data_IF_851005077449
#
_entry.id   IF_851005077449
#
_cell.length_a   1.000
_cell.length_b   1.000
_cell.length_c   1.000
_cell.angle_alpha   90.00
_cell.angle_beta   90.00
_cell.angle_gamma   90.00
#
_symmetry.space_group_name_H-M   'P 1'
#
loop_
_entity.id
_entity.type
_entity.pdbx_description
1 polymer ?
#
# COMPACT_ATOMS: atom_id res chain seq x y z
N UNK A 1 -16.11 28.59 10.53
CA UNK A 1 -15.67 27.55 9.39
C UNK A 1 -15.20 26.45 10.04
N UNK A 2 -15.51 25.40 9.86
CA UNK A 2 -15.54 24.02 9.78
C UNK A 2 -14.44 23.08 9.14
N UNK A 3 -13.43 22.40 9.70
CA UNK A 3 -12.62 21.45 9.01
C UNK A 3 -13.10 20.61 8.94
N UNK A 4 -13.37 19.89 7.61
CA UNK A 4 -13.81 18.61 6.83
C UNK A 4 -13.61 17.52 6.14
N UNK A 5 -13.73 16.69 5.94
CA UNK A 5 -13.52 15.91 4.93
C UNK A 5 -14.02 16.19 3.49
N UNK A 6 -12.93 16.36 2.22
CA UNK A 6 -13.74 16.61 1.21
C UNK A 6 -12.50 15.95 -0.03
N UNK A 7 -13.28 14.68 -0.38
CA UNK A 7 -12.91 13.58 -0.90
C UNK A 7 -11.56 12.88 -0.38
N UNK A 8 -11.50 12.72 1.09
CA UNK A 8 -10.57 12.02 1.90
C UNK A 8 -9.35 12.49 2.43
N UNK A 9 -9.61 14.53 1.98
CA UNK A 9 -8.45 15.02 2.55
C UNK A 9 -9.23 16.41 3.17
N UNK A 10 -8.51 16.71 4.35
CA UNK A 10 -8.92 17.78 5.41
C UNK A 10 -8.97 19.08 4.26
N UNK A 11 -10.13 19.74 4.44
CA UNK A 11 -10.84 20.98 3.93
C UNK A 11 -11.30 21.49 4.90
N UNK A 12 -11.27 23.05 4.42
CA UNK A 12 -12.12 24.29 5.67
C UNK A 12 -13.25 24.58 4.14
N UNK A 13 -14.83 24.58 4.88
CA UNK A 13 -15.76 24.75 4.66
C UNK A 13 -16.24 25.73 5.06
N UNK A 14 -16.58 27.09 4.72
CA UNK A 14 -17.69 27.98 5.18
C UNK A 14 -18.32 27.94 5.51
N UNK A 15 -19.35 27.97 6.59
CA UNK A 15 -20.33 28.08 7.19
C UNK A 15 -21.38 29.77 6.41
N UNK A 16 -22.32 29.69 6.32
CA UNK A 16 -23.08 30.51 5.33
C UNK A 16 -22.73 31.96 6.33
N UNK A 17 -22.53 33.37 5.47
CA UNK A 17 -22.69 34.69 6.42
C UNK A 17 -24.12 34.97 7.37
N UNK A 18 -23.25 34.50 8.52
CA UNK A 18 -24.47 35.00 9.55
C UNK A 18 -24.89 36.42 8.89
N UNK A 19 -25.84 36.46 8.78
CA UNK A 19 -27.11 37.79 8.45
C UNK A 19 -27.22 39.35 9.37
N UNK A 20 -27.00 38.31 10.46
CA UNK A 20 -26.74 39.29 11.45
C UNK A 20 -25.91 39.28 12.69
N UNK A 21 -25.36 40.41 13.01
CA UNK A 21 -24.13 40.40 14.11
C UNK A 21 -24.84 40.84 15.19
N UNK A 22 -24.94 39.64 16.11
CA UNK A 22 -25.89 39.51 17.34
C UNK A 22 -24.53 39.06 18.27
N UNK A 23 -24.45 39.40 19.63
CA UNK A 23 -23.64 38.74 20.76
C UNK A 23 -23.10 37.22 20.61
N UNK A 24 -22.77 36.78 19.87
CA UNK A 24 -22.35 35.34 19.85
C UNK A 24 -20.76 35.31 20.97
N UNK A 25 -21.02 34.12 22.23
CA UNK A 25 -19.80 33.48 22.45
C UNK A 25 -18.77 33.18 21.90
N UNK A 26 -17.46 33.45 22.21
CA UNK A 26 -16.32 33.14 21.48
C UNK A 26 -15.95 31.66 21.34
N UNK A 27 -16.71 30.94 19.90
CA UNK A 27 -16.74 29.51 19.63
C UNK A 27 -15.04 29.15 19.29
N UNK A 28 -14.42 27.97 19.95
CA UNK A 28 -13.25 27.46 19.70
C UNK A 28 -13.15 26.99 18.42
N UNK A 29 -11.89 27.61 17.46
CA UNK A 29 -12.06 27.23 16.49
C UNK A 29 -10.60 26.15 16.21
N UNK A 30 -10.84 25.75 14.80
CA UNK A 30 -9.71 24.51 14.46
C UNK A 30 -9.52 24.99 13.50
N UNK A 31 -9.76 25.89 12.50
CA UNK A 31 -8.91 26.54 11.22
C UNK A 31 -10.17 27.78 10.68
N UNK A 32 -9.29 28.58 10.10
CA UNK A 32 -9.80 29.76 9.57
C UNK A 32 -9.07 30.00 8.62
N UNK A 33 -9.83 31.24 7.61
CA UNK A 33 -9.79 32.04 6.76
C UNK A 33 -9.29 33.29 7.02
N UNK A 34 -8.30 33.74 6.74
CA UNK A 34 -7.30 35.53 7.16
C UNK A 34 -8.61 36.64 7.17
N UNK A 35 -9.76 36.45 6.45
CA UNK A 35 -10.80 37.40 6.89
C UNK A 35 -11.63 38.12 8.10
N UNK A 36 -11.20 37.28 9.30
CA UNK A 36 -11.69 37.21 10.43
C UNK A 36 -10.78 36.74 11.79
N UNK A 37 -9.56 37.01 11.84
CA UNK A 37 -8.92 36.37 13.34
C UNK A 37 -8.26 37.67 14.35
N UNK A 38 -8.68 37.31 15.43
CA UNK A 38 -8.65 37.66 16.27
C UNK A 38 -7.44 37.15 17.39
N UNK A 39 -6.16 37.19 17.33
CA UNK A 39 -5.19 36.63 17.99
C UNK A 39 -4.31 37.34 19.19
N UNK A 40 -4.09 36.62 20.27
CA UNK A 40 -3.25 37.62 20.79
C UNK A 40 -1.71 37.11 20.29
N UNK A 41 -0.89 38.97 20.05
CA UNK A 41 0.03 38.84 19.29
C UNK A 41 1.13 38.50 19.81
N UNK A 42 1.17 37.54 21.40
CA UNK A 42 2.00 37.23 22.38
C UNK A 42 2.28 35.71 21.64
N UNK A 43 0.90 35.42 21.67
CA UNK A 43 0.60 33.82 21.38
C UNK A 43 1.31 33.46 20.01
N UNK A 44 0.81 34.67 19.04
CA UNK A 44 1.41 34.75 17.42
C UNK A 44 3.11 34.33 17.24
N UNK A 45 3.61 35.35 18.32
CA UNK A 45 5.02 35.66 17.94
C UNK A 45 5.43 34.34 18.79
N UNK A 46 4.75 33.98 19.70
CA UNK A 46 5.37 32.34 20.51
C UNK A 46 5.51 31.42 19.55
N UNK A 47 4.44 31.12 18.83
CA UNK A 47 4.31 29.97 17.72
C UNK A 47 5.15 30.40 16.42
N UNK A 48 5.90 31.65 16.30
CA UNK A 48 6.92 31.85 15.34
C UNK A 48 6.42 32.89 14.13
N UNK A 49 5.19 33.40 14.34
CA UNK A 49 4.09 34.60 13.36
C UNK A 49 3.66 34.09 12.30
N UNK A 50 2.86 34.58 11.48
CA UNK A 50 2.16 34.08 10.24
C UNK A 50 3.25 33.42 9.39
N UNK A 51 3.27 33.05 8.71
CA UNK A 51 3.94 31.70 7.58
C UNK A 51 4.15 32.30 6.57
N UNK A 52 5.14 33.01 5.62
CA UNK A 52 5.21 33.73 4.43
C UNK A 52 4.87 32.14 3.05
N UNK A 53 3.47 32.25 3.10
CA UNK A 53 2.90 31.47 2.20
C UNK A 53 2.47 32.43 1.29
N UNK A 54 2.44 31.96 0.08
CA UNK A 54 1.81 32.34 -1.47
C UNK A 54 0.38 32.23 -1.16
N UNK A 55 -0.28 31.90 0.08
CA UNK A 55 -2.41 31.98 -0.01
C UNK A 55 -2.40 32.75 1.40
N UNK A 56 -2.90 33.91 1.62
CA UNK A 56 -3.06 34.56 3.71
C UNK A 56 -4.08 33.36 4.13
N UNK A 57 -5.06 32.02 3.49
CA UNK A 57 -5.92 31.59 3.99
C UNK A 57 -4.89 30.50 4.31
N UNK A 58 -4.10 29.81 3.23
CA UNK A 58 -3.01 28.88 3.91
C UNK A 58 -2.31 29.08 4.91
N UNK A 59 -1.61 30.19 5.05
CA UNK A 59 -1.07 30.77 6.59
C UNK A 59 -1.59 31.01 7.63
N UNK A 60 -2.80 31.48 7.78
CA UNK A 60 -4.16 31.61 8.64
C UNK A 60 -3.96 30.25 9.01
N UNK A 61 -4.87 28.99 8.25
CA UNK A 61 -4.68 27.54 8.49
C UNK A 61 -3.46 27.62 9.44
N UNK A 62 -2.57 27.48 9.03
CA UNK A 62 -1.11 26.95 9.59
C UNK A 62 -0.74 27.63 10.94
N UNK A 63 -0.97 28.93 11.04
CA UNK A 63 -1.01 29.82 12.29
C UNK A 63 -2.14 28.98 13.36
N UNK A 64 -3.35 29.00 12.91
CA UNK A 64 -4.42 28.41 13.83
C UNK A 64 -4.15 27.30 14.45
N UNK A 65 -3.30 26.25 13.50
CA UNK A 65 -2.94 24.90 13.49
C UNK A 65 -1.82 24.61 14.65
N UNK A 66 -0.75 25.82 14.30
CA UNK A 66 0.43 25.71 15.46
C UNK A 66 -0.39 25.89 16.74
N UNK A 67 -1.17 27.87 16.73
CA UNK A 67 -2.10 27.99 18.29
C UNK A 67 -2.48 26.80 19.00
N UNK A 68 -3.01 25.89 18.03
CA UNK A 68 -4.30 24.94 18.98
C UNK A 68 -3.12 23.54 19.30
N UNK A 69 -2.52 23.30 18.35
CA UNK A 69 -0.99 22.28 19.27
C UNK A 69 -0.28 22.61 20.40
N UNK A 70 -0.17 23.99 20.66
CA UNK A 70 0.53 24.83 22.01
C UNK A 70 -0.54 24.46 23.25
N UNK A 71 -1.85 24.17 22.84
CA UNK A 71 -3.12 24.76 23.36
C UNK A 71 -3.32 25.92 23.83
N UNK A 72 -3.12 27.07 22.89
CA UNK A 72 -3.71 27.97 22.56
C UNK A 72 -5.49 27.76 22.19
N UNK A 73 -6.29 28.72 22.79
CA UNK A 73 -7.73 28.66 22.69
C UNK A 73 -7.67 29.98 21.03
N UNK A 74 -7.90 29.54 20.31
CA UNK A 74 -7.76 30.14 19.27
C UNK A 74 -9.34 30.99 18.97
N UNK A 75 -10.03 31.54 19.51
CA UNK A 75 -11.68 31.88 19.45
C UNK A 75 -11.82 33.08 17.72
N UNK A 76 -13.13 32.40 17.06
CA UNK A 76 -13.55 33.43 16.40
C UNK A 76 -15.09 34.65 16.98
N UNK A 77 -14.47 35.64 16.87
CA UNK A 77 -15.40 36.56 17.57
C UNK A 77 -16.34 37.12 16.27
N UNK A 78 -16.98 36.93 16.45
CA UNK A 78 -18.00 37.33 15.07
C UNK A 78 -18.39 38.47 14.66
N UNK A 79 -17.94 39.36 15.66
CA UNK A 79 -17.90 40.89 16.12
C UNK A 79 -16.48 41.87 15.74
N UNK A 80 -15.15 40.83 15.92
CA UNK A 80 -13.69 41.39 15.62
C UNK A 80 -13.53 41.55 14.41
N UNK A 81 -13.45 43.35 13.86
CA UNK A 81 -13.02 43.60 12.64
C UNK A 81 -10.82 43.21 12.52
N UNK A 82 -10.85 41.86 11.99
CA UNK A 82 -9.66 41.93 11.53
C UNK A 82 -9.10 42.91 10.37
N UNK A 83 -8.65 44.12 10.48
CA UNK A 83 -7.99 44.70 9.72
C UNK A 83 -6.72 43.57 9.17
N UNK A 84 -7.85 43.72 7.65
CA UNK A 84 -6.63 42.75 6.83
C UNK A 84 -6.46 44.85 6.09
N UNK A 85 -5.01 44.61 5.83
CA UNK A 85 -4.47 45.91 5.30
C UNK A 85 -5.07 46.01 4.01
N UNK A 86 -4.97 44.69 3.39
CA UNK A 86 -5.17 44.61 1.79
C UNK A 86 -6.66 44.97 1.65
N UNK A 87 -6.68 46.03 0.34
CA UNK A 87 -8.12 45.79 -0.40
C UNK A 87 -9.12 45.15 -0.40
N UNK A 88 -9.97 44.53 0.41
CA UNK A 88 -10.98 43.30 -0.12
C UNK A 88 -11.99 44.31 -1.16
N UNK A 89 -11.72 43.92 -2.14
CA UNK A 89 -13.02 44.52 -3.02
C UNK A 89 -14.29 44.15 -3.32
N UNK A 90 -14.80 43.56 -2.38
CA UNK A 90 -16.19 42.95 -2.28
C UNK A 90 -16.31 41.72 -0.89
N UNK A 91 -17.29 41.56 -0.55
CA UNK A 91 -18.12 40.77 0.81
C UNK A 91 -17.80 39.29 0.15
N UNK A 92 -17.86 39.16 -1.06
CA UNK A 92 -17.51 37.66 -2.35
C UNK A 92 -15.99 37.48 -1.76
N UNK A 93 -15.21 38.45 -1.85
CA UNK A 93 -13.87 38.21 -1.42
C UNK A 93 -13.60 37.16 -0.43
N UNK A 94 -14.62 37.84 1.00
CA UNK A 94 -14.44 36.62 2.28
C UNK A 94 -14.85 35.39 2.35
N UNK A 95 -15.62 35.01 0.89
CA UNK A 95 -16.12 33.70 0.73
C UNK A 95 -15.76 33.14 -0.57
N UNK A 96 -14.79 32.42 -0.45
CA UNK A 96 -13.89 31.73 -1.79
C UNK A 96 -13.19 30.58 -0.82
N UNK A 97 -14.54 29.02 -1.69
CA UNK A 97 -13.46 27.90 -1.38
C UNK A 97 -12.20 27.65 -1.49
N UNK A 98 -11.47 27.62 -0.39
CA UNK A 98 -9.52 27.00 -0.83
C UNK A 98 -9.72 26.54 -1.91
N UNK A 99 -8.76 27.11 -3.10
CA UNK A 99 -8.33 26.24 -4.19
C UNK A 99 -7.14 24.89 -4.16
N UNK A 100 -7.88 23.87 -3.53
CA UNK A 100 -7.40 22.95 -3.36
C UNK A 100 -5.76 22.58 -4.35
N UNK A 101 -6.28 22.79 -5.87
CA UNK A 101 -4.97 23.34 -6.13
C UNK A 101 -3.87 24.11 -6.13
N UNK A 102 -3.85 24.33 -5.25
CA UNK A 102 -3.01 26.03 -4.91
C UNK A 102 -1.84 25.19 -4.38
N UNK A 103 -0.77 25.63 -4.79
CA UNK A 103 0.77 25.34 -4.15
C UNK A 103 0.93 26.01 -2.51
N UNK A 104 0.37 26.45 -2.30
CA UNK A 104 0.06 27.05 -1.26
C UNK A 104 -0.67 26.32 -0.31
N UNK A 105 -1.47 25.53 -0.70
CA UNK A 105 -2.10 24.78 0.09
C UNK A 105 -1.83 23.26 0.22
N UNK A 106 -1.00 23.18 -0.83
CA UNK A 106 -0.45 21.13 -1.07
C UNK A 106 0.78 21.96 0.08
N UNK A 107 1.28 23.07 0.03
CA UNK A 107 2.60 23.04 0.99
C UNK A 107 1.84 22.85 2.45
N UNK A 108 0.50 23.86 2.82
CA UNK A 108 0.26 23.40 4.41
C UNK A 108 -0.33 21.62 4.17
N UNK A 109 -0.61 20.79 3.49
CA UNK A 109 -1.24 19.95 3.71
C UNK A 109 0.01 18.54 3.91
N UNK A 110 1.30 19.02 2.85
CA UNK A 110 2.61 18.52 3.15
C UNK A 110 2.53 18.14 4.92
N UNK A 111 3.12 19.50 5.35
CA UNK A 111 3.32 19.88 6.67
C UNK A 111 2.31 19.74 7.61
N UNK A 112 1.27 19.52 7.50
CA UNK A 112 0.07 19.56 8.66
C UNK A 112 -0.95 18.28 8.46
N UNK A 113 -1.08 18.00 7.25
CA UNK A 113 -2.27 16.93 6.47
C UNK A 113 -2.66 16.17 7.45
N UNK A 114 -1.80 15.02 8.09
CA UNK A 114 -2.05 14.17 8.93
C UNK A 114 -3.12 14.95 10.34
N UNK A 115 -2.55 16.06 10.91
CA UNK A 115 -2.66 16.63 11.86
C UNK A 115 -4.04 17.39 11.71
N UNK A 116 -4.50 18.04 10.29
CA UNK A 116 -5.37 18.35 10.18
C UNK A 116 -6.74 17.36 9.83
N UNK A 117 -6.41 16.40 9.08
CA UNK A 117 -7.66 15.68 9.19
C UNK A 117 -7.87 14.74 10.48
N UNK A 118 -7.00 14.24 11.28
CA UNK A 118 -7.17 14.00 12.87
C UNK A 118 -8.55 15.16 13.42
N UNK A 119 -7.78 16.24 13.57
CA UNK A 119 -9.11 16.81 13.59
C UNK A 119 -10.26 16.84 13.21
N UNK A 120 -10.32 16.67 11.55
CA UNK A 120 -11.70 16.83 11.17
C UNK A 120 -12.42 15.41 11.59
N UNK A 121 -11.76 14.10 12.44
CA UNK A 121 -12.10 13.03 12.25
C UNK A 121 -12.57 12.51 13.52
N UNK A 122 -11.61 13.31 14.23
CA UNK A 122 -11.11 12.45 15.63
C UNK A 122 -10.03 11.55 15.84
N UNK A 123 -9.34 11.69 17.12
CA UNK A 123 -8.00 11.42 17.40
C UNK A 123 -7.79 9.70 17.62
N UNK A 124 -9.01 8.70 17.25
CA UNK A 124 -8.92 7.42 17.09
C UNK A 124 -8.35 6.44 16.42
N UNK A 125 -8.70 6.75 15.15
CA UNK A 125 -8.45 5.87 13.62
C UNK A 125 -7.30 6.49 12.63
N UNK A 126 -6.09 5.26 12.49
CA UNK A 126 -5.12 5.76 11.74
C UNK A 126 -5.25 5.58 10.07
N UNK A 127 -5.28 6.60 9.34
CA UNK A 127 -5.27 6.57 8.22
C UNK A 127 -3.98 6.42 6.75
N UNK A 128 -4.47 5.27 6.47
CA UNK A 128 -2.73 4.34 5.70
C UNK A 128 -3.59 5.29 4.28
N UNK A 129 -2.41 5.56 3.55
CA UNK A 129 -2.20 5.71 2.41
C UNK A 129 -1.14 4.32 1.27
N UNK A 130 -1.69 3.50 1.08
CA UNK A 130 -1.30 2.57 0.10
C UNK A 130 -1.04 3.05 -1.58
N UNK A 131 0.34 3.05 -1.64
CA UNK A 131 1.03 3.35 -3.19
C UNK A 131 1.35 2.41 -3.74
N UNK A 132 0.55 1.90 -4.63
CA UNK A 132 1.41 0.78 -5.66
C UNK A 132 2.24 1.53 -7.04
N UNK A 133 2.70 0.97 -7.87
CA UNK A 133 3.55 1.32 -8.74
C UNK A 133 2.70 1.08 -10.35
N UNK A 134 1.10 0.69 -10.01
CA UNK A 134 0.70 0.39 -11.23
C UNK A 134 0.42 1.91 -11.71
N UNK A 135 0.43 1.88 -13.20
CA UNK A 135 0.38 3.38 -13.74
C UNK A 135 -0.73 3.99 -13.32
N UNK A 136 -2.29 3.88 -13.08
CA UNK A 136 -3.37 3.83 -13.60
C UNK A 136 -4.35 3.39 -12.74
N UNK A 137 -5.54 3.21 -12.23
CA UNK A 137 -6.51 2.88 -12.23
C UNK A 137 -7.13 1.88 -13.09
N UNK A 138 -7.28 2.15 -13.99
CA UNK A 138 -7.75 1.31 -15.53
C UNK A 138 -7.00 0.18 -15.71
N UNK A 139 -5.67 0.47 -15.28
CA UNK A 139 -5.09 -1.05 -15.51
C UNK A 139 -5.02 -1.75 -14.07
N UNK A 140 -4.61 -1.24 -12.72
CA UNK A 140 -4.31 -1.63 -11.90
C UNK A 140 -5.01 -3.21 -11.16
N UNK A 141 -6.00 -3.79 -11.71
CA UNK A 141 -6.63 -4.75 -11.25
C UNK A 141 -5.85 -5.98 -11.85
N UNK A 142 -4.62 -5.46 -13.14
CA UNK A 142 -4.00 -6.39 -13.73
C UNK A 142 -2.85 -6.44 -13.18
N UNK A 143 -2.39 -6.16 -12.11
CA UNK A 143 -1.07 -5.93 -11.34
C UNK A 143 -1.01 -6.67 -9.73
N UNK A 144 -0.36 -7.89 -9.40
CA UNK A 144 -0.40 -8.46 -8.07
C UNK A 144 -0.61 -7.38 -7.22
N UNK A 145 0.61 -6.43 -7.18
CA UNK A 145 0.57 -5.17 -6.28
C UNK A 145 -0.59 -4.83 -5.36
N UNK A 146 -1.61 -4.73 -6.98
CA UNK A 146 -2.74 -4.13 -6.30
C UNK A 146 -3.65 -5.21 -5.68
N UNK A 147 -3.71 -6.23 -5.58
CA UNK A 147 -4.33 -7.12 -4.89
C UNK A 147 -3.60 -7.39 -3.47
N UNK A 148 -2.52 -7.28 -3.58
CA UNK A 148 -1.70 -7.13 -2.22
C UNK A 148 -2.10 -5.89 -1.60
N UNK A 149 -1.95 -5.26 -1.64
CA UNK A 149 -2.54 -3.22 -1.02
C UNK A 149 -3.59 -3.29 -0.80
N UNK A 150 -4.54 -4.10 -1.67
CA UNK A 150 -5.98 -3.69 -1.11
C UNK A 150 -6.32 -4.52 0.00
N UNK A 151 -6.07 -6.05 -0.12
CA UNK A 151 -6.24 -7.00 0.91
C UNK A 151 -5.31 -6.66 2.14
N UNK A 152 -4.31 -5.93 2.88
CA UNK A 152 -3.67 -5.24 3.72
C UNK A 152 -4.64 -4.20 4.38
N UNK A 153 -4.77 -3.33 3.35
CA UNK A 153 -6.12 -1.84 3.43
C UNK A 153 -7.55 -2.72 3.85
N UNK A 154 -7.94 -3.98 3.42
CA UNK A 154 -9.10 -4.42 3.98
C UNK A 154 -9.17 -4.74 5.14
N UNK A 155 -7.90 -5.56 5.67
CA UNK A 155 -7.38 -6.14 6.73
C UNK A 155 -7.27 -4.71 8.17
N UNK A 156 -6.52 -3.20 7.80
CA UNK A 156 -6.24 -2.30 8.29
C UNK A 156 -8.08 -1.99 8.67
N UNK A 157 -8.51 -2.28 7.40
CA UNK A 157 -10.18 -1.45 7.96
C UNK A 157 -10.85 -2.50 9.14
N UNK A 158 -10.91 -3.62 8.98
CA UNK A 158 -11.22 -5.04 9.79
C UNK A 158 -10.43 -3.97 11.36
N UNK A 159 -9.28 -3.83 11.47
CA UNK A 159 -8.40 -3.81 12.57
C UNK A 159 -9.17 -2.12 13.11
N UNK A 160 -9.96 -1.45 12.16
CA UNK A 160 -10.99 -0.16 13.10
C UNK A 160 -9.99 1.08 12.40
N UNK A 161 -9.02 0.86 11.28
CA UNK A 161 -8.08 2.01 10.82
C UNK A 161 -8.94 2.23 9.18
N UNK A 162 -8.58 3.47 8.65
CA UNK A 162 -8.81 3.84 7.23
C UNK A 162 -7.38 3.30 6.66
N UNK A 163 -7.85 3.05 5.46
CA UNK A 163 -6.61 2.54 4.33
C UNK A 163 -7.72 3.18 2.98
N UNK A 164 -6.38 3.27 2.07
CA UNK A 164 -6.49 3.59 0.74
C UNK A 164 -5.42 3.30 -0.32
N UNK A 165 -6.03 2.39 -0.98
CA UNK A 165 -5.09 2.16 -1.74
C UNK A 165 -5.17 3.06 -3.19
N UNK A 166 -4.06 3.27 -3.97
CA UNK A 166 -4.02 4.35 -4.79
C UNK A 166 -3.17 3.57 -5.84
N UNK A 167 -2.91 4.07 -7.30
CA UNK A 167 -2.08 3.91 -8.40
C UNK A 167 -0.78 5.30 -8.18
N UNK A 168 0.01 5.11 -8.94
CA UNK A 168 1.57 6.18 -9.12
C UNK A 168 0.70 7.46 -9.80
N UNK A 169 0.15 7.34 -10.64
CA UNK A 169 -0.35 8.79 -11.19
C UNK A 169 -1.05 9.56 -9.99
N UNK A 170 -1.63 8.84 -8.75
CA UNK A 170 -2.33 10.00 -7.86
C UNK A 170 -1.56 9.74 -6.67
N UNK A 171 -0.36 9.30 -6.99
CA UNK A 171 0.40 9.46 -5.42
C UNK A 171 0.67 10.49 -4.55
N UNK A 172 0.02 11.68 -5.77
CA UNK A 172 0.70 12.96 -5.06
C UNK A 172 -1.15 13.73 -4.65
N UNK A 173 -2.03 13.13 -4.93
CA UNK A 173 -3.41 13.56 -4.52
C UNK A 173 -3.37 14.31 -2.48
N UNK A 174 -4.04 14.94 -2.75
CA UNK A 174 -4.14 15.62 -0.83
C UNK A 174 -4.39 14.79 0.14
N UNK A 175 -5.38 13.83 -0.50
CA UNK A 175 -5.99 12.48 0.26
C UNK A 175 -4.56 12.00 0.52
N UNK A 176 -3.79 11.36 -0.17
CA UNK A 176 -2.58 10.73 -0.19
C UNK A 176 -1.43 11.84 1.15
N UNK A 177 -1.42 12.37 0.59
CA UNK A 177 -0.35 14.06 1.53
C UNK A 177 -1.17 13.81 2.75
N UNK A 178 -2.42 13.70 2.96
CA UNK A 178 -3.08 14.07 4.67
C UNK A 178 -3.08 12.62 5.09
N UNK A 179 -2.89 11.50 4.47
CA UNK A 179 -2.53 10.27 5.64
C UNK A 179 -1.31 10.00 6.49
N UNK A 180 -1.52 10.01 7.66
CA UNK A 180 -1.05 9.40 9.18
C UNK A 180 0.48 8.88 8.32
N UNK A 181 0.31 8.03 7.64
CA UNK A 181 1.20 7.27 7.00
C UNK A 181 1.19 6.71 5.73
N UNK A 182 2.12 6.97 4.98
CA UNK A 182 2.12 6.15 3.61
C UNK A 182 2.97 5.47 3.12
N UNK A 183 2.61 4.21 2.90
CA UNK A 183 3.02 2.89 2.64
C UNK A 183 3.00 2.59 1.58
N UNK A 184 3.98 2.90 0.79
CA UNK A 184 5.04 2.40 -0.93
C UNK A 184 4.77 1.23 -0.92
N UNK A 185 4.24 0.52 -1.99
CA UNK A 185 4.10 -1.35 -1.77
C UNK A 185 5.03 -1.07 -3.48
N UNK A 186 6.44 -0.91 -2.74
CA UNK A 186 7.65 -0.73 -4.12
C UNK A 186 7.06 -1.75 -5.07
N UNK A 187 6.95 -1.69 -6.59
CA UNK A 187 7.09 -2.46 -7.60
C UNK A 187 8.39 -2.14 -8.43
N UNK A 188 8.20 -1.72 -9.91
CA UNK A 188 8.63 -1.02 -10.69
C UNK A 188 8.59 0.45 -10.39
N UNK A 189 8.30 1.30 -9.78
CA UNK A 189 8.38 2.87 -9.61
C UNK A 189 8.56 3.11 -8.39
N UNK A 190 9.65 4.15 -8.39
CA UNK A 190 9.63 5.41 -7.29
C UNK A 190 8.37 5.90 -7.13
N UNK A 191 8.22 6.80 -5.63
CA UNK A 191 7.28 6.77 -4.90
C UNK A 191 7.91 8.29 -4.38
N UNK A 192 7.74 9.27 -4.76
CA UNK A 192 8.09 10.72 -4.15
C UNK A 192 7.83 10.85 -2.63
N UNK A 193 8.82 11.17 -1.91
CA UNK A 193 8.28 11.44 -0.05
C UNK A 193 8.32 12.43 -0.10
N UNK A 194 6.63 12.99 0.38
CA UNK A 194 6.12 14.34 0.54
C UNK A 194 6.83 14.59 2.06
N UNK A 195 7.13 15.97 2.18
CA UNK A 195 7.98 16.50 3.19
C UNK A 195 6.42 16.57 4.41
N UNK A 196 7.33 16.00 5.66
CA UNK A 196 6.24 16.02 6.51
C UNK A 196 5.35 14.65 6.95
N UNK A 197 5.57 13.99 5.64
CA UNK A 197 4.36 12.39 5.68
C UNK A 197 5.29 11.57 6.17
N UNK A 198 4.85 11.07 6.96
CA UNK A 198 5.50 9.73 7.33
C UNK A 198 5.17 8.72 6.07
N UNK A 199 6.67 8.14 5.52
CA UNK A 199 6.50 7.61 4.36
C UNK A 199 7.43 5.63 5.07
N UNK A 200 6.78 4.95 4.80
CA UNK A 200 7.42 3.81 4.75
C UNK A 200 7.18 3.04 3.35
N UNK A 201 8.44 2.28 3.42
CA UNK A 201 8.79 1.59 1.88
C UNK A 201 8.72 0.05 2.39
N UNK A 202 7.88 -0.37 1.53
CA UNK A 202 7.47 -1.86 1.55
C UNK A 202 8.31 -2.26 0.20
N UNK A 203 9.41 -2.78 0.27
CA UNK A 203 9.98 -4.03 -0.71
C UNK A 203 9.63 -5.38 -1.14
N UNK A 204 8.84 -5.60 -2.22
CA UNK A 204 8.06 -6.66 -2.33
C UNK A 204 8.35 -7.47 -3.74
N UNK A 205 9.05 -6.59 -4.56
CA UNK A 205 9.29 -7.00 -5.66
C UNK A 205 10.81 -6.40 -6.48
N UNK A 206 10.97 -6.66 -7.20
CA UNK A 206 12.48 -5.92 -8.05
C UNK A 206 13.78 -5.08 -7.27
N UNK A 207 14.19 -5.79 -6.43
CA UNK A 207 14.81 -5.40 -5.18
C UNK A 207 15.85 -4.58 -5.45
N UNK A 208 16.90 -4.95 -6.98
CA UNK A 208 17.41 -4.26 -7.78
C UNK A 208 17.43 -2.94 -7.86
N UNK A 209 16.04 -2.72 -8.03
CA UNK A 209 15.86 -1.27 -8.89
C UNK A 209 15.55 -0.50 -7.79
N UNK A 210 15.81 -0.72 -6.53
CA UNK A 210 15.63 0.56 -5.26
C UNK A 210 16.94 1.03 -5.45
N UNK A 211 16.60 2.53 -5.62
CA UNK A 211 18.01 3.24 -5.12
C UNK A 211 18.10 3.76 -3.51
N UNK A 212 19.28 4.02 -3.00
CA UNK A 212 19.65 3.89 -1.69
C UNK A 212 18.84 5.59 -1.39
N UNK A 213 18.97 6.78 -1.93
CA UNK A 213 18.06 7.56 -2.17
C UNK A 213 16.52 7.70 -1.55
N UNK A 214 15.79 6.23 -2.19
CA UNK A 214 14.63 5.81 -1.88
C UNK A 214 14.62 5.61 -0.45
N UNK A 215 15.39 4.72 -0.02
CA UNK A 215 15.74 3.89 1.43
C UNK A 215 15.92 5.01 2.36
N UNK A 216 16.74 6.23 2.08
CA UNK A 216 17.11 7.05 2.66
C UNK A 216 15.96 8.12 3.15
N UNK A 217 14.99 8.29 1.95
CA UNK A 217 13.41 9.52 2.38
C UNK A 217 12.71 8.24 2.95
N UNK A 218 12.56 7.77 3.34
CA UNK A 218 11.43 6.23 3.85
C UNK A 218 11.79 6.98 5.77
N UNK A 219 10.66 6.72 6.63
CA UNK A 219 11.34 6.48 7.78
C UNK A 219 11.17 5.26 8.42
N UNK A 220 10.52 3.94 7.37
CA UNK A 220 11.36 2.66 7.49
C UNK A 220 10.97 1.83 6.40
N UNK A 221 11.25 1.17 6.42
CA UNK A 221 11.75 0.31 4.93
C UNK A 221 11.24 -1.64 5.96
N UNK A 222 10.33 -1.86 5.01
CA UNK A 222 9.60 -3.25 4.93
C UNK A 222 10.71 -3.75 4.16
N UNK A 223 11.05 -5.44 4.17
CA UNK A 223 11.39 -6.28 2.90
C UNK A 223 10.41 -7.37 2.99
N UNK A 224 10.47 -7.95 1.95
CA UNK A 224 9.48 -9.36 1.61
C UNK A 224 10.40 -10.28 1.56
N UNK A 225 11.72 -10.13 2.40
CA UNK A 225 12.88 -11.06 2.30
C UNK A 225 13.77 -10.76 3.73
N UNK A 226 13.85 -11.44 4.51
CA UNK A 226 14.76 -11.68 5.60
C UNK A 226 16.55 -11.44 4.66
N UNK A 227 16.94 -12.20 4.12
CA UNK A 227 18.10 -12.38 3.50
C UNK A 227 18.81 -10.83 2.69
N UNK A 228 17.60 -10.02 2.90
CA UNK A 228 17.57 -9.09 1.46
C UNK A 228 18.03 -7.69 2.81
N UNK A 229 16.74 -7.84 3.86
CA UNK A 229 16.54 -6.91 4.48
C UNK A 229 17.96 -7.04 5.46
N UNK A 230 18.65 -7.90 5.54
CA UNK A 230 20.09 -8.01 6.16
C UNK A 230 21.08 -7.07 5.82
N UNK A 231 20.77 -7.56 3.78
CA UNK A 231 21.49 -6.63 3.26
C UNK A 231 21.45 -5.16 2.96
N UNK A 232 20.17 -4.53 3.46
CA UNK A 232 20.12 -3.13 3.30
C UNK A 232 20.55 -2.82 4.70
N UNK A 233 20.43 -3.27 5.69
CA UNK A 233 20.83 -2.75 7.62
C UNK A 233 21.95 -1.92 6.89
N UNK A 234 23.41 -2.41 5.83
CA UNK A 234 24.53 -2.08 5.88
C UNK A 234 24.30 -1.04 4.90
N UNK A 235 23.29 -0.75 4.06
CA UNK A 235 23.04 0.44 2.70
C UNK A 235 22.31 2.03 3.27
N UNK A 236 21.89 1.68 4.34
CA UNK A 236 21.39 2.98 4.37
C UNK A 236 21.03 3.20 6.23
N UNK A 237 20.73 3.91 6.82
CA UNK A 237 20.56 4.51 8.30
C UNK A 237 19.13 4.16 8.74
N UNK A 238 18.32 4.17 7.38
CA UNK A 238 16.80 3.93 7.96
C UNK A 238 16.59 2.84 9.03
N UNK A 239 15.40 2.84 9.60
CA UNK A 239 15.31 1.01 10.17
C UNK A 239 14.59 0.12 9.35
N UNK A 240 15.47 -1.23 8.70
CA UNK A 240 15.43 -2.00 8.19
C UNK A 240 14.36 -3.20 9.41
N UNK A 241 13.33 -3.65 8.46
CA UNK A 241 12.31 -4.48 9.04
C UNK A 241 11.96 -5.47 7.75
N UNK A 242 11.48 -6.95 8.63
CA UNK A 242 10.84 -7.99 7.52
C UNK A 242 9.37 -8.46 7.55
N UNK A 243 8.89 -7.55 6.64
CA UNK A 243 7.36 -7.91 6.23
C UNK A 243 7.04 -8.60 5.15
N UNK A 244 7.17 -9.98 5.27
CA UNK A 244 6.85 -10.82 3.82
C UNK A 244 5.49 -10.57 3.10
N UNK A 245 5.14 -10.69 2.14
CA UNK A 245 4.15 -11.58 1.51
C UNK A 245 3.21 -12.38 1.92
N UNK A 246 2.33 -12.16 1.56
CA UNK A 246 1.02 -13.19 2.41
C UNK A 246 -0.37 -13.67 1.71
N UNK A 247 -1.18 -14.55 1.69
CA UNK A 247 -2.25 -14.53 1.08
C UNK A 247 -3.74 -14.02 1.77
N UNK A 248 -4.46 -13.21 1.02
CA UNK A 248 -6.28 -13.26 1.02
C UNK A 248 -6.93 -14.72 1.23
N UNK A 249 -6.72 -15.33 2.71
CA UNK A 249 -7.14 -16.73 2.87
C UNK A 249 -8.45 -16.53 2.90
N UNK A 250 -9.36 -15.54 2.75
CA UNK A 250 -10.62 -15.57 2.90
C UNK A 250 -11.15 -15.50 1.40
N UNK A 251 -10.52 -15.17 0.48
CA UNK A 251 -10.00 -15.18 -1.12
C UNK A 251 -9.54 -16.48 -1.63
N UNK A 252 -8.54 -17.18 -1.10
CA UNK A 252 -7.44 -18.12 -1.73
C UNK A 252 -8.02 -19.12 -0.39
N UNK A 253 -8.71 -19.98 -0.69
CA UNK A 253 -9.43 -21.33 -0.20
C UNK A 253 -9.79 -22.43 -1.12
N UNK A 254 -9.73 -23.77 -0.73
CA UNK A 254 -10.47 -24.56 -1.49
C UNK A 254 -12.14 -24.12 -2.25
N UNK A 255 -12.13 -24.49 -3.38
CA UNK A 255 -12.91 -24.30 -4.04
C UNK A 255 -13.48 -25.61 -4.97
N UNK A 256 -14.74 -25.86 -5.26
CA UNK A 256 -15.11 -27.05 -6.17
C UNK A 256 -14.09 -26.65 -7.54
N UNK A 257 -13.20 -27.92 -7.55
CA UNK A 257 -13.10 -27.80 -9.11
C UNK A 257 -13.93 -27.25 -10.56
N UNK A 258 -13.52 -26.95 -11.33
CA UNK A 258 -13.96 -26.53 -12.43
C UNK A 258 -13.74 -27.12 -13.92
N UNK A 259 -14.28 -27.81 -14.02
CA UNK A 259 -13.73 -29.09 -15.39
C UNK A 259 -13.29 -27.97 -16.27
N UNK A 260 -13.36 -26.92 -16.81
CA UNK A 260 -13.15 -25.95 -18.01
C UNK A 260 -11.51 -25.37 -17.29
N UNK A 261 -11.20 -25.20 -15.91
CA UNK A 261 -9.96 -25.21 -15.49
C UNK A 261 -8.90 -26.38 -15.17
N UNK A 262 -9.69 -27.42 -15.45
CA UNK A 262 -8.86 -28.81 -14.71
C UNK A 262 -7.84 -29.27 -16.06
N UNK A 263 -6.51 -28.80 -15.27
CA UNK A 263 -5.54 -29.48 -16.07
C UNK A 263 -4.69 -30.15 -15.24
N UNK A 264 -3.42 -31.22 -15.32
CA UNK A 264 -2.67 -31.68 -14.91
C UNK A 264 -1.32 -31.00 -14.36
N UNK A 265 -1.06 -29.94 -14.84
CA UNK A 265 0.06 -29.20 -14.77
C UNK A 265 -0.34 -27.54 -15.21
N UNK A 266 -0.91 -26.64 -14.10
CA UNK A 266 -0.56 -25.13 -14.39
C UNK A 266 0.29 -24.26 -14.11
N UNK A 267 0.55 -23.14 -14.76
CA UNK A 267 1.04 -22.11 -14.35
C UNK A 267 0.34 -20.89 -15.09
N UNK A 268 0.51 -19.37 -13.52
CA UNK A 268 -0.16 -18.67 -13.72
C UNK A 268 0.97 -17.68 -13.84
N UNK A 269 1.34 -17.32 -14.73
CA UNK A 269 2.26 -15.95 -15.39
C UNK A 269 2.67 -14.87 -16.89
N UNK A 270 2.84 -14.29 -16.64
CA UNK A 270 3.11 -13.47 -17.99
C UNK A 270 4.93 -13.68 -17.93
N UNK A 271 5.56 -13.92 -19.93
CA UNK A 271 6.72 -14.21 -20.13
C UNK A 271 7.15 -12.41 -19.94
N UNK A 272 6.54 -11.81 -19.99
CA UNK A 272 7.29 -10.54 -20.28
C UNK A 272 7.90 -10.08 -21.00
N UNK A 273 8.18 -11.21 -22.11
CA UNK A 273 9.17 -11.19 -23.17
C UNK A 273 10.44 -11.89 -22.79
N UNK A 274 9.96 -12.67 -21.51
CA UNK A 274 11.49 -12.69 -20.99
C UNK A 274 11.25 -14.18 -20.84
N UNK A 275 12.41 -15.12 -21.32
CA UNK A 275 12.43 -16.63 -21.24
C UNK A 275 12.79 -17.06 -19.62
N UNK A 276 11.84 -17.99 -19.02
CA UNK A 276 11.25 -18.24 -17.93
C UNK A 276 11.78 -19.88 -17.85
N UNK A 277 12.84 -19.99 -16.97
CA UNK A 277 13.65 -21.26 -16.93
C UNK A 277 12.59 -22.06 -16.32
N UNK A 278 11.31 -22.32 -15.73
CA UNK A 278 10.33 -23.30 -15.05
C UNK A 278 9.64 -23.86 -16.37
N UNK A 279 9.27 -22.76 -17.33
CA UNK A 279 8.31 -23.56 -18.26
C UNK A 279 9.61 -23.87 -19.22
N UNK A 280 10.15 -23.26 -19.54
CA UNK A 280 11.65 -23.92 -20.35
C UNK A 280 11.72 -25.00 -19.62
N UNK A 281 12.33 -25.25 -18.75
CA UNK A 281 12.36 -27.40 -17.89
C UNK A 281 11.33 -27.83 -18.35
N UNK A 282 9.96 -27.17 -17.71
CA UNK A 282 8.52 -28.46 -18.05
C UNK A 282 8.79 -28.99 -19.42
N UNK A 283 8.51 -27.72 -20.54
CA UNK A 283 8.58 -28.26 -22.05
C UNK A 283 9.25 -29.42 -22.40
N UNK A 284 10.91 -29.01 -21.76
CA UNK A 284 12.34 -29.78 -22.29
C UNK A 284 12.19 -30.97 -21.64
N UNK A 285 10.93 -31.73 -20.33
CA UNK A 285 10.67 -32.45 -19.74
C UNK A 285 9.90 -33.11 -20.30
N UNK A 286 9.20 -32.64 -21.35
CA UNK A 286 7.61 -33.45 -22.14
C UNK A 286 6.78 -33.34 -21.26
N UNK A 287 6.77 -32.24 -19.86
CA UNK A 287 5.54 -31.21 -19.79
C UNK A 287 4.88 -30.30 -20.04
N UNK A 288 4.06 -31.03 -20.51
CA UNK A 288 2.75 -29.60 -20.81
C UNK A 288 2.07 -28.77 -19.99
N UNK A 289 2.31 -27.40 -19.69
CA UNK A 289 1.87 -26.85 -18.73
C UNK A 289 0.55 -25.66 -19.32
N UNK A 290 -0.19 -25.70 -18.76
CA UNK A 290 -1.95 -24.68 -19.09
C UNK A 290 -1.61 -23.70 -18.60
N UNK A 291 -1.28 -22.86 -19.94
CA UNK A 291 -0.37 -21.54 -19.11
C UNK A 291 -1.55 -19.97 -19.49
N UNK A 292 -2.06 -19.67 -18.10
CA UNK A 292 -2.64 -18.31 -17.68
C UNK A 292 -1.85 -17.25 -17.92
N UNK A 293 -2.02 -16.58 -18.63
CA UNK A 293 -1.11 -15.39 -18.84
C UNK A 293 -0.27 -15.20 -20.47
N UNK A 294 -0.13 -13.60 -20.67
CA UNK A 294 0.69 -13.30 -22.20
C UNK A 294 1.53 -13.47 -22.32
N UNK A 295 2.62 -13.37 -23.62
CA UNK A 295 3.32 -13.64 -24.49
C UNK A 295 4.24 -14.34 -24.25
N UNK A 296 3.62 -15.58 -24.49
CA UNK A 296 4.47 -16.38 -24.36
C UNK A 296 4.71 -17.33 -25.91
N UNK A 297 3.88 -16.65 -26.39
CA UNK A 297 3.77 -17.59 -28.07
C UNK A 297 5.15 -17.12 -28.70
N UNK A 298 6.10 -16.32 -28.45
CA UNK A 298 7.82 -16.57 -28.83
C UNK A 298 8.49 -17.68 -28.41
N UNK A 299 7.86 -18.31 -27.07
CA UNK A 299 8.88 -19.01 -25.90
C UNK A 299 8.34 -21.04 -26.22
N UNK A 300 6.56 -20.71 -26.44
CA UNK A 300 6.22 -21.97 -26.45
C UNK A 300 5.49 -22.53 -27.42
N UNK A 301 4.78 -24.01 -27.17
CA UNK A 301 3.54 -23.91 -28.46
C UNK A 301 2.45 -23.25 -27.96
N UNK A 302 1.91 -22.56 -28.66
CA UNK A 302 0.95 -21.11 -28.38
C UNK A 302 -0.42 -22.13 -27.63
N UNK A 303 -0.67 -23.48 -28.81
CA UNK A 303 -1.51 -24.23 -27.51
C UNK A 303 -1.49 -24.48 -26.34
N UNK A 304 -0.50 -24.27 -25.54
CA UNK A 304 -0.23 -24.58 -24.40
C UNK A 304 -0.72 -22.89 -23.40
N UNK A 305 -1.44 -22.06 -24.07
CA UNK A 305 -2.06 -20.87 -23.41
C UNK A 305 -3.52 -20.82 -23.73
N UNK A 306 -3.88 -21.30 -22.22
CA UNK A 306 -5.21 -21.37 -22.46
C UNK A 306 -5.71 -19.93 -21.96
N UNK A 307 -5.83 -18.78 -21.88
CA UNK A 307 -6.00 -17.48 -21.44
C UNK A 307 -4.87 -16.42 -21.29
N UNK A 308 -4.82 -15.90 -22.05
CA UNK A 308 -4.00 -14.49 -21.94
C UNK A 308 -3.62 -13.57 -20.94
N UNK A 309 -4.90 -14.07 -19.68
CA UNK A 309 -4.96 -13.00 -18.37
C UNK A 309 -6.45 -13.96 -17.28
N UNK A 310 -6.04 -14.13 -16.31
CA UNK A 310 -7.54 -14.37 -15.53
C UNK A 310 -7.44 -13.24 -14.66
N UNK A 311 -8.62 -12.97 -14.11
CA UNK A 311 -8.95 -12.12 -13.14
C UNK A 311 -8.51 -12.91 -11.78
N UNK A 312 -8.12 -11.84 -11.19
CA UNK A 312 -7.82 -12.29 -9.84
C UNK A 312 -8.80 -13.22 -8.64
N UNK A 313 -10.22 -12.54 -9.11
CA UNK A 313 -11.10 -13.55 -8.00
C UNK A 313 -11.77 -14.45 -9.25
N UNK A 314 -11.25 -14.86 -10.19
CA UNK A 314 -10.80 -16.25 -10.74
C UNK A 314 -9.72 -17.21 -10.38
N UNK A 315 -8.54 -16.81 -9.84
CA UNK A 315 -7.35 -17.69 -9.64
C UNK A 315 -7.61 -18.38 -9.09
N UNK A 316 -8.72 -18.65 -7.30
CA UNK A 316 -8.96 -19.71 -6.26
C UNK A 316 -9.56 -20.65 -7.17
N UNK A 317 -10.41 -20.43 -7.96
CA UNK A 317 -10.91 -21.36 -8.76
C UNK A 317 -9.78 -22.60 -9.65
N UNK A 318 -9.04 -21.66 -10.69
CA UNK A 318 -8.21 -21.82 -11.54
C UNK A 318 -6.72 -23.10 -10.29
N UNK A 319 -6.75 -22.65 -9.33
CA UNK A 319 -5.68 -23.22 -8.72
C UNK A 319 -5.91 -24.19 -8.14
N UNK A 320 -7.59 -24.18 -7.62
CA UNK A 320 -8.53 -25.33 -7.02
C UNK A 320 -8.60 -26.31 -7.82
N UNK A 321 -8.61 -26.10 -9.42
CA UNK A 321 -8.72 -26.81 -10.52
C UNK A 321 -7.21 -27.87 -10.80
N UNK A 322 -6.54 -27.04 -10.20
CA UNK A 322 -5.11 -27.69 -11.43
C UNK A 322 -4.57 -28.85 -10.16
N UNK A 323 -4.23 -29.82 -11.06
CA UNK A 323 -3.13 -31.13 -10.37
C UNK A 323 -2.21 -30.55 -9.97
N UNK A 324 -1.12 -30.14 -10.27
CA UNK A 324 0.50 -29.32 -9.78
C UNK A 324 -0.09 -27.76 -10.44
N UNK A 325 0.59 -26.62 -9.61
CA UNK A 325 1.00 -25.77 -9.91
C UNK A 325 2.81 -25.56 -10.02
N UNK A 326 3.04 -24.52 -10.68
CA UNK A 326 4.10 -24.48 -11.57
C UNK A 326 4.30 -22.84 -10.54
N UNK A 327 5.35 -22.87 -9.70
CA UNK A 327 5.75 -21.42 -9.23
C UNK A 327 7.20 -21.19 -9.75
N UNK A 328 7.50 -19.61 -9.78
CA UNK A 328 8.74 -19.24 -10.67
C UNK A 328 8.88 -17.99 -9.55
N UNK A 329 10.09 -17.09 -9.74
CA UNK A 329 10.33 -15.81 -9.12
C UNK A 329 11.35 -15.01 -10.31
N UNK A 330 11.39 -13.86 -10.33
CA UNK A 330 12.39 -13.52 -10.90
C UNK A 330 13.48 -13.46 -10.68
N UNK A 331 14.45 -13.61 -11.27
CA UNK A 331 15.95 -13.85 -11.02
C UNK A 331 16.90 -13.26 -9.86
N UNK A 332 16.53 -12.36 -9.74
CA UNK A 332 16.45 -11.09 -8.50
C UNK A 332 16.23 -11.38 -7.04
N UNK A 333 14.56 -11.88 -7.47
CA UNK A 333 14.12 -11.98 -6.30
C UNK A 333 14.33 -13.28 -5.71
N UNK A 334 14.53 -14.35 -6.76
CA UNK A 334 14.88 -15.54 -6.09
C UNK A 334 16.40 -15.80 -5.64
N UNK A 335 17.58 -15.12 -5.47
CA UNK A 335 18.85 -14.50 -5.34
C UNK A 335 18.85 -14.09 -3.76
N UNK A 336 17.71 -13.00 -3.96
CA UNK A 336 17.86 -12.28 -2.76
C UNK A 336 16.36 -12.56 -1.74
N UNK A 337 16.15 -13.93 -2.08
CA UNK A 337 15.25 -14.95 -0.95
C UNK A 337 13.78 -14.10 -0.69
N UNK A 338 13.00 -13.65 -1.53
CA UNK A 338 11.60 -13.33 -1.88
C UNK A 338 10.71 -14.67 -2.03
N UNK A 339 9.86 -14.67 -1.44
CA UNK A 339 8.81 -15.81 -1.71
C UNK A 339 7.45 -14.78 -2.21
N UNK A 340 7.42 -15.90 -3.59
CA UNK A 340 6.17 -15.27 -3.92
C UNK A 340 5.23 -14.91 -3.71
N UNK A 341 4.17 -14.16 -3.78
CA UNK A 341 2.64 -14.19 -3.38
C UNK A 341 1.71 -15.67 -4.15
N UNK A 342 2.43 -15.93 -4.99
CA UNK A 342 1.52 -17.35 -5.53
C UNK A 342 1.39 -18.47 -4.44
N UNK A 343 2.75 -18.60 -4.20
CA UNK A 343 2.93 -19.84 -3.12
C UNK A 343 1.89 -19.73 -2.17
N UNK A 344 1.92 -18.60 -1.42
CA UNK A 344 0.91 -18.93 -0.48
C UNK A 344 -0.42 -18.52 -0.77
N UNK A 345 -0.78 -18.17 -1.83
CA UNK A 345 -1.85 -18.34 -2.47
C UNK A 345 -2.29 -19.85 -3.28
N UNK A 346 -1.61 -20.40 -3.68
CA UNK A 346 -1.58 -21.69 -4.23
C UNK A 346 -1.86 -22.76 -2.85
N UNK A 347 -1.15 -22.43 -1.77
CA UNK A 347 -0.81 -23.61 -1.06
C UNK A 347 -2.82 -23.12 -0.12
N UNK A 348 -2.78 -22.36 0.20
CA UNK A 348 -4.50 -21.73 0.64
C UNK A 348 -5.45 -22.24 -0.06
N UNK A 349 -5.32 -22.33 -1.18
CA UNK A 349 -6.19 -23.14 -2.34
C UNK A 349 -6.17 -24.73 -2.11
N UNK A 350 -5.25 -25.20 -1.28
CA UNK A 350 -5.04 -26.38 -0.97
C UNK A 350 -4.62 -27.51 -2.44
N UNK A 351 -3.47 -26.95 -2.91
CA UNK A 351 -3.30 -27.33 -4.33
C UNK A 351 -1.41 -27.27 -4.45
N UNK A 352 -1.41 -28.47 -4.70
CA UNK A 352 0.50 -28.79 -4.93
C UNK A 352 0.74 -27.70 -5.48
N UNK A 353 2.01 -27.16 -4.97
CA UNK A 353 2.78 -26.22 -5.93
C UNK A 353 4.24 -26.40 -5.60
N UNK A 354 5.14 -26.57 -7.18
CA UNK A 354 6.43 -26.63 -7.00
C UNK A 354 6.88 -25.58 -7.65
N UNK A 355 8.46 -25.23 -6.96
CA UNK A 355 9.14 -24.12 -7.21
C UNK A 355 10.69 -24.40 -7.77
N UNK A 356 11.04 -22.99 -8.61
CA UNK A 356 12.34 -22.53 -8.19
C UNK A 356 13.39 -22.83 -6.27
N UNK A 357 14.73 -23.39 -6.38
CA UNK A 357 14.77 -23.14 -5.27
C UNK A 357 15.38 -21.90 -4.95
N UNK A 358 14.74 -21.80 -3.62
CA UNK A 358 15.40 -20.80 -2.39
C UNK A 358 15.54 -21.34 -1.15
N UNK A 359 16.43 -21.04 -0.38
CA UNK A 359 16.59 -21.56 1.06
C UNK A 359 14.92 -21.36 1.98
N UNK A 360 14.74 -20.12 1.84
CA UNK A 360 13.62 -19.13 2.11
C UNK A 360 12.17 -19.93 1.85
N UNK A 361 11.89 -21.08 1.18
CA UNK A 361 10.78 -21.63 0.68
C UNK A 361 10.68 -22.61 1.90
N UNK A 362 12.12 -23.16 2.03
CA UNK A 362 12.09 -24.52 3.32
C UNK A 362 12.13 -23.95 4.42
N UNK A 363 13.13 -22.72 5.28
CA UNK A 363 12.40 -22.21 6.12
C UNK A 363 10.95 -21.87 6.35
N UNK A 364 10.17 -21.50 5.61
CA UNK A 364 8.65 -20.98 6.08
C UNK A 364 8.17 -22.50 5.97
N UNK A 365 8.26 -23.19 4.99
CA UNK A 365 6.71 -24.32 4.30
C UNK A 365 7.98 -25.52 4.85
N UNK A 366 8.55 -26.03 5.10
CA UNK A 366 9.57 -26.97 5.52
C UNK A 366 9.39 -27.51 4.06
N UNK A 367 8.79 -29.09 3.79
CA UNK A 367 9.36 -29.47 2.49
C UNK A 367 7.81 -29.71 2.02
N UNK A 368 7.06 -28.67 2.53
CA UNK A 368 5.58 -28.35 2.08
C UNK A 368 5.34 -28.55 0.05
N UNK A 369 6.77 -27.47 -0.32
CA UNK A 369 6.80 -27.40 -1.46
C UNK A 369 8.06 -27.87 -2.02
N UNK A 370 8.16 -28.99 -2.41
CA UNK A 370 9.24 -29.22 -3.48
C UNK A 370 9.65 -28.13 -4.44
N UNK A 371 11.60 -28.63 -4.55
CA UNK A 371 12.04 -27.01 -5.14
C UNK A 371 13.18 -27.94 -6.39
N UNK A 372 13.56 -27.33 -7.08
CA UNK A 372 14.45 -27.51 -7.90
C UNK A 372 15.61 -26.78 -8.33
N UNK A 373 16.55 -26.88 -8.53
CA UNK A 373 17.87 -26.17 -9.25
C UNK A 373 18.20 -26.61 -10.24
N UNK A 374 18.28 -27.41 -10.93
CA UNK A 374 18.54 -27.84 -12.38
C UNK A 374 17.46 -28.19 -13.06
N UNK A 375 17.69 -27.98 -14.64
CA UNK A 375 16.33 -27.96 -15.31
C UNK A 375 15.98 -29.87 -15.69
N UNK A 376 16.68 -30.83 -15.30
CA UNK A 376 16.80 -32.10 -15.24
C UNK A 376 16.15 -32.34 -14.06
N UNK A 377 15.85 -31.96 -13.16
CA UNK A 377 14.92 -32.14 -11.92
C UNK A 377 13.02 -32.01 -11.90
N UNK A 378 12.84 -31.16 -12.63
CA UNK A 378 11.56 -30.45 -12.44
C UNK A 378 10.82 -31.65 -13.23
N UNK A 379 10.82 -32.20 -14.10
CA UNK A 379 10.58 -33.79 -14.78
C UNK A 379 9.78 -34.47 -13.83
N UNK A 380 10.75 -35.04 -12.88
CA UNK A 380 10.42 -35.97 -12.12
C UNK A 380 10.13 -35.76 -10.94
N UNK A 381 9.96 -34.41 -10.35
CA UNK A 381 9.14 -33.68 -9.63
C UNK A 381 7.51 -33.18 -10.03
N UNK A 382 7.12 -33.24 -11.17
CA UNK A 382 5.75 -33.35 -11.43
C UNK A 382 5.37 -34.62 -11.64
N UNK A 383 6.03 -35.87 -12.19
CA UNK A 383 5.51 -37.07 -12.67
C UNK A 383 5.09 -37.45 -10.92
N UNK A 384 5.89 -37.41 -10.04
CA UNK A 384 6.05 -37.82 -8.85
C UNK A 384 4.72 -37.24 -8.02
N UNK A 385 4.14 -35.96 -8.33
CA UNK A 385 3.08 -36.02 -7.50
C UNK A 385 1.82 -35.67 -8.89
N UNK A 386 1.91 -35.72 -10.07
CA UNK A 386 0.92 -36.67 -10.83
C UNK A 386 0.65 -37.85 -10.25
N UNK A 387 1.90 -38.64 -10.36
CA UNK A 387 1.46 -40.43 -9.75
C UNK A 387 1.14 -40.88 -8.76
N UNK A 388 0.99 -39.49 -7.74
CA UNK A 388 0.63 -39.89 -6.49
C UNK A 388 -0.11 -38.37 -5.80
N UNK A 389 -1.40 -38.18 -6.37
CA UNK A 389 -1.93 -36.94 -6.23
C UNK A 389 -2.59 -37.17 -4.89
N UNK A 390 -2.82 -37.99 -4.19
CA UNK A 390 -3.41 -37.79 -2.68
C UNK A 390 -2.32 -37.35 -2.03
N UNK A 391 -0.76 -38.00 -1.91
CA UNK A 391 0.35 -37.71 -1.24
C UNK A 391 0.41 -36.37 -1.69
N UNK A 392 0.38 -35.71 -2.50
CA UNK A 392 0.69 -34.41 -3.11
C UNK A 392 -0.12 -33.39 -2.68
N UNK A 393 -1.80 -33.60 -2.67
CA UNK A 393 -2.57 -32.84 -1.52
C UNK A 393 -2.22 -32.98 -0.10
N UNK A 394 -1.69 -34.32 0.53
CA UNK A 394 -1.41 -34.39 1.93
C UNK A 394 -0.38 -33.24 1.87
N UNK A 395 1.05 -33.21 1.49
CA UNK A 395 1.86 -31.86 1.22
C UNK A 395 1.67 -31.05 1.42
N UNK A 396 0.31 -30.29 0.20
CA UNK A 396 -0.45 -29.19 -0.19
C UNK A 396 -0.74 -28.61 0.92
N UNK A 397 -1.73 -29.59 1.71
CA UNK A 397 -2.76 -29.40 2.79
C UNK A 397 -1.62 -29.39 4.29
N UNK A 398 -0.50 -29.58 4.57
CA UNK A 398 0.21 -29.33 5.58
C UNK A 398 1.09 -27.40 5.17
N UNK A 399 1.12 -27.59 4.14
CA UNK A 399 1.82 -26.08 3.81
C UNK A 399 0.98 -25.22 3.82
N UNK A 400 -0.70 -25.60 3.31
CA UNK A 400 -1.77 -24.49 4.04
C UNK A 400 -1.82 -24.42 5.12
N UNK A 401 -1.71 -25.45 6.37
CA UNK A 401 -1.99 -25.17 7.77
C UNK A 401 -0.75 -23.95 8.04
N UNK A 402 0.30 -24.01 7.50
CA UNK A 402 1.58 -23.25 7.87
C UNK A 402 1.34 -21.66 7.29
N UNK A 403 0.44 -22.03 5.91
CA UNK A 403 0.12 -20.65 5.26
C UNK A 403 -0.88 -19.50 6.16
N UNK A 404 -1.85 -20.71 6.75
CA UNK A 404 -2.80 -20.12 7.22
C UNK A 404 -2.48 -19.24 8.46
N UNK A 405 -1.91 -19.94 9.66
CA UNK A 405 -1.00 -19.93 10.52
C UNK A 405 -0.37 -18.30 10.44
N UNK A 406 0.38 -18.68 9.84
CA UNK A 406 1.58 -17.74 9.62
C UNK A 406 1.52 -16.69 8.72
N UNK A 407 1.32 -16.75 7.21
CA UNK A 407 1.36 -16.06 6.01
C UNK A 407 0.08 -15.37 5.44
N UNK A 408 -0.74 -14.50 6.44
CA UNK A 408 -2.20 -14.30 5.64
C UNK A 408 -1.81 -12.89 5.82
N UNK A 409 -2.54 -11.82 5.50
CA UNK A 409 -2.60 -10.52 5.29
C UNK A 409 -3.52 -9.62 6.12
N UNK A 410 -4.16 -10.98 7.02
CA UNK A 410 -4.72 -10.33 8.71
C UNK A 410 -2.95 -10.10 9.26
N UNK A 411 -2.59 -11.34 9.40
CA UNK A 411 -1.03 -11.20 9.93
C UNK A 411 -0.26 -9.96 9.28
N UNK A 412 -0.21 -9.59 8.71
CA UNK A 412 0.49 -8.78 7.96
C UNK A 412 0.17 -7.27 8.10
N UNK A 413 -0.90 -7.21 8.13
CA UNK A 413 -1.85 -5.63 8.62
C UNK A 413 -1.42 -5.15 9.97
N UNK A 414 -1.60 -7.11 11.49
CA UNK A 414 -1.41 -6.39 12.48
C UNK A 414 0.00 -5.96 13.05
N UNK A 415 0.83 -6.82 11.89
CA UNK A 415 2.39 -6.59 12.27
C UNK A 415 2.94 -5.79 11.65
N UNK A 416 2.33 -5.12 10.24
CA UNK A 416 2.46 -3.23 9.92
C UNK A 416 2.19 -2.77 11.41
N UNK A 417 1.15 -2.73 11.92
CA UNK A 417 0.14 -1.56 13.28
C UNK A 417 1.84 -1.61 14.15
N UNK A 418 2.30 -2.70 14.36
CA UNK A 418 2.93 -3.11 15.67
C UNK A 418 4.95 -2.67 15.17
N UNK A 419 4.69 -2.46 13.46
CA UNK A 419 5.62 -2.33 13.33
C UNK A 419 5.93 -0.34 12.82
N UNK A 420 4.80 -0.23 12.79
CA UNK A 420 4.48 1.28 13.17
C UNK A 420 4.74 1.76 14.73
N UNK A 421 4.05 0.98 14.96
CA UNK A 421 4.32 1.69 16.73
C UNK A 421 5.75 1.36 17.40
N UNK A 422 6.31 0.45 17.09
CA UNK A 422 8.01 0.25 17.47
C UNK A 422 9.06 1.46 16.93
N UNK A 423 8.53 1.45 15.76
CA UNK A 423 9.69 3.36 15.21
C UNK A 423 8.35 4.22 15.49
N UNK A 424 8.14 4.77 16.38
CA UNK A 424 7.02 5.75 16.60
C UNK A 424 6.46 6.74 15.50
N UNK A 425 6.43 5.71 14.62
CA UNK A 425 5.14 5.84 13.29
C UNK A 425 3.47 5.94 13.13
N UNK A 426 3.11 5.52 14.19
CA UNK A 426 1.75 6.01 15.08
C UNK A 426 1.56 7.35 15.44
N UNK A 427 0.64 7.98 14.93
CA UNK A 427 0.07 9.36 15.51
C UNK A 427 0.46 9.44 17.03
N UNK A 428 0.78 10.58 18.11
CA UNK A 428 1.07 10.98 19.26
C UNK A 428 -0.76 10.63 19.59
N UNK A 429 -1.31 9.83 21.05
CA UNK A 429 -2.03 10.13 21.33
C UNK A 429 -2.56 11.06 22.59
N UNK A 430 -2.96 12.23 21.94
CA UNK A 430 -3.47 13.22 22.80
C UNK A 430 -3.94 12.95 23.80
#
# INVERSE_FOLDING_TARGET
LDLVLHDGAPAVVAHGAATAVGAAEPGAVRAALATGLALDRRAVAAVGGVAPLGSLDAAAVELVDRLVVEGRRVALVADAVAIDERPLPSAAAIVRPLDPASPAWAAVVDRRGASLRRAATGAGRLEVALTIAAPSAKVAARWGDWHLASAVAAELGRLGHGATVRTIDRADELAARAADVHVVVRGLRAVRATPGQRQVLWIISHPLEVADAELDAAQLVLVASARHADALRARTATPVEVLLQATDHRRFRPLPPDPAHRHDVTIVAKSRGEHRAMVAAAVAAGVAPAIYGGGWEPFVDPALVVAPYVANEDLPVVYSSAGVVLNDHWDDMRRLGFVSNRTFDVLACGTPVISDHLPELVELLGDAVPTWRRPEELGPLVAADLADPAAARARAAAGRELVLAEHTFERRAAQLLELLARHDLLPARR
#
